data_IF_415408688783
#
_entry.id   IF_415408688783
#
_cell.length_a   1.000
_cell.length_b   1.000
_cell.length_c   1.000
_cell.angle_alpha   90.00
_cell.angle_beta   90.00
_cell.angle_gamma   90.00
#
_symmetry.space_group_name_H-M   'P 1'
#
loop_
_entity.id
_entity.type
_entity.pdbx_description
1 polymer ?
#
# COMPACT_ATOMS: atom_id res chain seq x y z
N UNK A 1 6.59 -4.64 -8.86
CA UNK A 1 7.65 -5.49 -8.85
C UNK A 1 9.01 -4.49 -9.08
N UNK A 2 8.99 -4.12 -7.50
CA UNK A 2 10.41 -3.24 -7.60
C UNK A 2 11.77 -4.69 -7.62
N UNK A 3 13.17 -4.11 -8.65
CA UNK A 3 14.23 -5.15 -7.89
C UNK A 3 15.23 -4.70 -7.10
N UNK A 4 15.71 -5.38 -5.69
CA UNK A 4 16.98 -5.15 -4.91
C UNK A 4 18.01 -4.89 -5.77
N UNK A 5 18.66 -3.17 -5.42
CA UNK A 5 19.45 -3.01 -6.21
C UNK A 5 20.64 -3.29 -5.01
N UNK A 6 21.46 -3.95 -5.92
CA UNK A 6 22.45 -4.80 -4.79
C UNK A 6 23.54 -3.51 -4.32
N UNK A 7 23.56 -4.02 -3.33
CA UNK A 7 24.75 -2.91 -2.44
C UNK A 7 25.81 -3.07 -2.67
N UNK A 8 27.02 -3.03 -3.68
CA UNK A 8 27.84 -2.72 -3.57
C UNK A 8 28.46 -1.35 -3.38
N UNK A 9 28.89 -1.29 -2.22
CA UNK A 9 29.95 -0.29 -1.53
C UNK A 9 30.71 0.42 -2.67
N UNK A 10 31.16 1.47 -3.17
CA UNK A 10 32.39 1.71 -3.73
C UNK A 10 33.53 1.18 -4.27
N UNK A 11 33.31 0.65 -5.06
CA UNK A 11 34.45 -0.53 -5.31
C UNK A 11 34.63 -0.33 -7.35
N UNK A 12 35.18 0.82 -7.79
CA UNK A 12 35.54 0.73 -9.34
C UNK A 12 36.55 -0.66 -9.20
N UNK A 13 35.65 -1.65 -9.92
CA UNK A 13 36.42 -2.48 -11.13
C UNK A 13 35.85 -3.80 -11.44
N UNK A 14 35.58 -3.32 -12.69
CA UNK A 14 35.47 -4.37 -13.62
C UNK A 14 34.99 -5.85 -13.15
N UNK A 15 33.61 -6.53 -13.88
CA UNK A 15 33.67 -7.39 -14.78
C UNK A 15 32.33 -7.30 -15.85
N UNK A 16 32.40 -7.66 -17.47
CA UNK A 16 31.76 -7.62 -18.16
C UNK A 16 32.50 -7.91 -19.45
N UNK A 17 33.13 -9.54 -19.53
CA UNK A 17 33.19 -9.86 -20.71
C UNK A 17 32.16 -10.21 -21.78
N UNK A 18 32.12 -9.76 -22.72
CA UNK A 18 30.69 -9.79 -23.66
C UNK A 18 30.94 -10.85 -24.11
N UNK A 19 29.35 -11.05 -24.80
CA UNK A 19 28.60 -11.55 -26.12
C UNK A 19 28.53 -11.16 -27.06
N UNK A 20 27.97 -11.46 -28.30
CA UNK A 20 27.91 -10.15 -29.47
C UNK A 20 26.67 -10.11 -29.92
N UNK A 21 26.74 -8.46 -30.20
CA UNK A 21 26.47 -7.99 -31.18
C UNK A 21 25.29 -8.34 -32.46
N UNK A 22 24.23 -8.15 -32.91
CA UNK A 22 23.82 -6.27 -33.11
C UNK A 22 21.74 -6.33 -32.43
N UNK A 23 21.99 -5.07 -31.44
CA UNK A 23 20.87 -4.51 -31.29
C UNK A 23 20.88 -3.65 -30.37
N UNK A 24 22.29 -2.67 -29.82
CA UNK A 24 22.42 -2.55 -28.82
C UNK A 24 23.22 -1.17 -28.29
N UNK A 25 22.86 -0.13 -29.70
CA UNK A 25 23.49 1.16 -29.10
C UNK A 25 22.81 2.57 -28.93
N UNK A 26 21.38 2.23 -29.10
CA UNK A 26 20.21 2.97 -28.74
C UNK A 26 20.12 2.50 -27.20
N UNK A 27 19.90 1.68 -26.89
CA UNK A 27 19.20 1.15 -25.59
C UNK A 27 20.31 1.73 -24.05
N UNK A 28 21.15 1.15 -25.01
CA UNK A 28 22.78 1.83 -24.03
C UNK A 28 22.68 2.88 -23.62
N UNK A 29 22.43 4.02 -24.44
CA UNK A 29 22.41 5.81 -25.13
C UNK A 29 21.10 6.36 -23.80
N UNK A 30 20.07 5.57 -23.82
CA UNK A 30 18.82 6.24 -22.88
C UNK A 30 19.10 5.69 -21.57
N UNK A 31 19.57 4.34 -21.39
CA UNK A 31 20.25 3.81 -20.07
C UNK A 31 21.20 4.75 -19.57
N UNK A 32 22.20 5.21 -20.24
CA UNK A 32 22.77 6.11 -19.43
C UNK A 32 22.49 7.51 -19.31
N UNK A 33 21.93 7.95 -19.82
CA UNK A 33 21.07 9.22 -20.07
C UNK A 33 20.26 9.63 -18.40
N UNK A 34 19.62 8.31 -18.40
CA UNK A 34 18.52 8.12 -17.21
C UNK A 34 19.41 7.62 -16.18
N UNK A 35 20.66 6.82 -16.26
CA UNK A 35 21.15 6.51 -14.62
C UNK A 35 22.09 8.34 -14.38
N UNK A 36 22.41 9.08 -15.17
CA UNK A 36 23.34 10.48 -15.11
C UNK A 36 22.02 11.10 -14.26
N UNK A 37 20.66 11.24 -14.85
CA UNK A 37 19.77 12.45 -14.39
C UNK A 37 19.51 11.65 -13.04
N UNK A 38 19.34 10.43 -12.86
CA UNK A 38 19.03 10.09 -11.29
C UNK A 38 20.30 10.31 -10.42
N UNK A 39 21.48 10.44 -10.70
CA UNK A 39 22.82 10.79 -10.34
C UNK A 39 22.44 12.10 -9.49
N UNK A 40 22.31 12.74 -10.54
CA UNK A 40 22.04 14.39 -10.32
C UNK A 40 20.49 14.46 -9.41
N UNK A 41 19.74 13.83 -9.41
CA UNK A 41 18.60 13.79 -8.53
C UNK A 41 19.32 13.45 -6.93
N UNK A 42 19.84 12.51 -6.93
CA UNK A 42 19.97 11.96 -5.90
C UNK A 42 21.29 13.12 -4.96
N UNK A 43 22.46 13.46 -5.84
CA UNK A 43 23.07 14.52 -5.08
C UNK A 43 22.60 15.88 -5.39
N UNK A 44 20.86 16.25 -5.32
CA UNK A 44 20.31 17.36 -4.92
C UNK A 44 20.03 16.97 -3.80
N UNK A 45 19.21 15.75 -3.89
CA UNK A 45 17.64 15.77 -2.58
C UNK A 45 18.73 15.48 -1.49
N UNK A 46 20.05 14.41 -1.86
CA UNK A 46 21.22 13.80 -0.41
C UNK A 46 21.88 15.09 -0.22
N UNK A 47 22.29 16.29 -0.88
CA UNK A 47 23.10 17.21 -0.47
C UNK A 47 23.15 17.56 0.96
N UNK A 48 22.28 17.50 1.82
CA UNK A 48 22.83 18.05 3.24
C UNK A 48 23.04 16.97 3.68
N UNK A 49 24.05 15.85 3.29
CA UNK A 49 25.17 15.03 3.56
C UNK A 49 26.51 15.21 3.48
N UNK A 50 26.43 16.45 2.36
CA UNK A 50 27.68 17.13 1.56
C UNK A 50 28.85 17.66 2.83
N UNK A 51 29.71 17.30 3.27
CA UNK A 51 30.68 18.04 4.10
C UNK A 51 30.77 17.32 5.76
N UNK A 52 29.64 16.20 5.57
CA UNK A 52 29.64 15.75 6.92
C UNK A 52 30.89 14.42 6.42
N UNK A 53 31.53 13.83 7.77
CA UNK A 53 32.21 12.57 7.68
C UNK A 53 31.50 11.44 7.66
N UNK A 54 31.93 10.72 6.14
CA UNK A 54 31.16 9.55 5.92
C UNK A 54 31.07 8.50 7.33
N UNK A 55 29.99 7.82 7.55
CA UNK A 55 29.68 6.96 8.79
C UNK A 55 30.37 7.78 9.84
N UNK A 56 30.61 8.73 10.22
CA UNK A 56 30.88 10.01 11.43
C UNK A 56 29.08 9.87 12.15
N UNK A 57 29.26 10.25 13.60
CA UNK A 57 28.14 10.39 14.21
C UNK A 57 26.65 11.33 13.26
N UNK A 58 27.41 12.42 13.20
CA UNK A 58 26.00 13.34 12.53
C UNK A 58 25.58 12.51 11.46
N UNK A 59 26.68 12.14 10.20
CA UNK A 59 25.95 11.60 9.31
C UNK A 59 25.26 10.30 9.15
N UNK A 60 25.62 9.46 10.69
CA UNK A 60 24.25 8.58 11.31
C UNK A 60 23.47 9.09 11.32
N UNK A 61 23.55 9.79 12.35
CA UNK A 61 22.35 10.92 12.90
C UNK A 61 20.80 11.70 11.86
N UNK A 62 21.66 12.16 11.06
CA UNK A 62 20.98 12.41 9.36
C UNK A 62 20.51 11.22 8.90
N UNK A 63 21.13 10.13 8.64
CA UNK A 63 20.18 9.50 8.15
C UNK A 63 19.59 8.44 9.09
N UNK A 64 19.64 8.32 10.27
CA UNK A 64 18.62 7.89 11.32
C UNK A 64 17.21 9.10 11.47
N UNK A 65 17.68 10.23 11.16
CA UNK A 65 16.25 11.01 10.31
C UNK A 65 15.49 10.83 9.78
N UNK A 66 15.97 10.41 8.23
CA UNK A 66 15.13 10.18 7.31
C UNK A 66 14.45 11.68 7.34
N UNK A 67 14.49 13.25 7.73
CA UNK A 67 14.61 14.59 7.31
C UNK A 67 14.82 14.74 5.81
N UNK A 68 15.98 13.96 5.38
CA UNK A 68 16.45 14.52 4.14
C UNK A 68 15.56 13.99 2.86
N UNK A 69 15.08 13.33 2.88
CA UNK A 69 13.93 12.81 1.99
C UNK A 69 12.47 13.15 1.92
N UNK A 70 12.46 13.64 3.62
CA UNK A 70 10.69 13.66 3.69
C UNK A 70 10.82 15.12 3.67
N UNK A 71 11.86 16.19 3.73
CA UNK A 71 12.25 17.66 3.49
C UNK A 71 12.01 18.28 1.80
N UNK A 72 12.46 16.95 1.18
CA UNK A 72 12.69 17.05 -0.05
C UNK A 72 11.32 16.85 -0.88
N UNK A 73 10.61 16.05 -0.28
CA UNK A 73 9.20 15.39 -1.06
C UNK A 73 8.41 15.92 -0.63
N UNK A 74 8.17 16.69 0.73
CA UNK A 74 6.97 16.78 1.24
C UNK A 74 5.62 16.33 1.96
N UNK A 75 5.44 14.99 1.57
CA UNK A 75 4.29 14.25 1.40
C UNK A 75 2.97 14.17 2.75
N UNK A 76 3.69 15.42 3.44
CA UNK A 76 2.76 15.74 4.48
C UNK A 76 1.97 16.64 4.34
N UNK A 77 2.58 17.48 2.72
CA UNK A 77 2.00 18.94 2.55
C UNK A 77 0.38 18.54 1.95
N UNK A 78 -0.39 18.57 2.11
CA UNK A 78 -1.43 18.05 1.55
C UNK A 78 -2.11 19.70 0.61
N UNK A 79 -1.84 20.88 0.97
CA UNK A 79 -2.16 21.97 0.26
C UNK A 79 -1.03 21.77 -1.01
N UNK A 80 0.44 21.44 -0.81
CA UNK A 80 1.28 21.56 -1.80
C UNK A 80 1.08 20.43 -2.79
N UNK A 81 0.52 19.55 -2.31
CA UNK A 81 0.61 18.39 -2.88
C UNK A 81 -1.07 18.10 -3.59
N UNK A 82 -1.94 19.51 -3.45
CA UNK A 82 -3.06 19.63 -4.02
C UNK A 82 -4.33 19.19 -3.43
N UNK A 83 -4.54 18.17 -2.04
CA UNK A 83 -5.14 17.64 -1.69
C UNK A 83 -6.54 18.64 -1.08
N UNK A 84 -6.01 19.79 -0.82
CA UNK A 84 -6.94 20.82 0.12
C UNK A 84 -7.47 21.87 -1.63
N UNK A 85 -7.17 21.93 -2.28
CA UNK A 85 -7.78 21.96 -3.98
C UNK A 85 -8.73 21.02 -4.06
N UNK A 86 -8.29 20.22 -4.23
CA UNK A 86 -9.28 19.28 -4.61
C UNK A 86 -10.74 18.90 -3.80
N UNK A 87 -10.70 19.22 -2.45
CA UNK A 87 -11.33 18.66 -1.69
C UNK A 87 -12.28 20.32 -1.96
N UNK A 88 -11.93 21.27 -1.69
CA UNK A 88 -12.91 22.72 -2.24
C UNK A 88 -13.66 22.56 -3.76
N UNK A 89 -12.65 21.89 -4.93
CA UNK A 89 -13.16 21.24 -6.12
C UNK A 89 -14.77 20.52 -6.12
N UNK A 90 -14.11 19.32 -5.35
CA UNK A 90 -15.57 18.28 -5.19
C UNK A 90 -16.22 18.50 -3.88
N UNK A 91 -16.61 19.69 -3.76
CA UNK A 91 -16.97 19.94 -2.26
C UNK A 91 -18.64 19.66 -2.05
N UNK A 92 -19.31 19.66 -3.46
CA UNK A 92 -20.55 19.07 -3.56
C UNK A 92 -20.73 17.56 -3.36
N UNK A 93 -19.90 17.17 -4.01
CA UNK A 93 -19.54 15.56 -4.14
C UNK A 93 -19.50 14.98 -2.82
N UNK A 94 -18.64 15.72 -2.15
CA UNK A 94 -18.19 14.97 -0.90
C UNK A 94 -19.80 15.05 0.15
N UNK A 95 -20.17 16.35 0.28
CA UNK A 95 -21.82 16.99 0.69
C UNK A 95 -22.56 15.78 0.32
N UNK A 96 -22.88 15.46 -1.22
CA UNK A 96 -23.44 14.03 -1.32
C UNK A 96 -23.14 13.02 -1.21
N UNK A 97 -21.71 12.29 -1.00
CA UNK A 97 -21.81 11.45 -0.16
C UNK A 97 -22.07 11.04 1.50
N UNK A 98 -21.59 12.24 1.66
CA UNK A 98 -21.83 12.02 3.16
C UNK A 98 -23.77 12.23 3.60
N UNK A 99 -24.39 12.94 2.89
CA UNK A 99 -25.82 12.26 3.11
C UNK A 99 -26.06 11.26 2.61
N UNK A 100 -25.57 10.64 1.78
CA UNK A 100 -26.13 9.41 0.84
C UNK A 100 -26.10 8.58 2.40
N UNK A 101 -24.30 8.49 3.02
CA UNK A 101 -24.05 7.73 3.81
C UNK A 101 -24.65 7.62 4.76
N UNK A 102 -25.40 9.05 5.26
CA UNK A 102 -26.29 9.19 6.65
C UNK A 102 -27.62 8.81 6.32
N UNK A 103 -27.96 8.80 5.65
CA UNK A 103 -29.28 8.18 4.87
C UNK A 103 -29.13 6.70 5.16
N UNK A 104 -28.07 5.81 4.46
CA UNK A 104 -27.87 4.51 4.46
C UNK A 104 -28.82 3.86 5.16
N UNK A 105 -29.86 2.86 4.85
CA UNK A 105 -30.81 2.10 6.10
C UNK A 105 -29.17 0.89 6.58
N UNK A 106 -28.87 0.59 5.63
CA UNK A 106 -28.17 -0.76 5.70
C UNK A 106 -26.51 -0.18 7.16
N UNK A 107 -26.15 -0.60 7.73
CA UNK A 107 -25.14 0.12 8.09
C UNK A 107 -23.67 -0.70 7.40
N UNK A 108 -22.70 0.47 7.30
CA UNK A 108 -21.60 0.35 6.57
C UNK A 108 -20.86 -0.91 6.81
N UNK A 109 -20.76 -1.24 7.95
CA UNK A 109 -19.76 -2.41 8.30
C UNK A 109 -20.83 -3.74 7.63
N UNK A 110 -22.29 -3.72 7.33
CA UNK A 110 -23.16 -4.93 6.54
C UNK A 110 -22.48 -5.05 5.37
N UNK A 111 -22.67 -3.67 4.72
CA UNK A 111 -21.94 -3.37 3.34
C UNK A 111 -20.33 -3.67 3.19
N UNK A 112 -19.58 -3.61 4.57
CA UNK A 112 -18.34 -3.95 3.70
C UNK A 112 -18.23 -5.30 4.30
N UNK A 113 -18.88 -6.27 4.80
CA UNK A 113 -18.97 -7.37 4.87
C UNK A 113 -19.35 -8.24 3.55
N UNK A 114 -20.34 -7.63 2.93
CA UNK A 114 -20.71 -7.94 1.68
C UNK A 114 -19.66 -7.83 0.28
N UNK A 115 -18.65 -6.50 1.05
CA UNK A 115 -17.84 -6.26 -0.42
C UNK A 115 -16.05 -6.86 -0.25
N UNK A 116 -15.90 -7.75 0.76
CA UNK A 116 -14.82 -8.33 1.05
C UNK A 116 -13.93 -9.08 -0.10
N UNK A 117 -15.21 -9.82 -0.65
CA UNK A 117 -14.60 -10.57 -1.45
C UNK A 117 -14.10 -9.78 -2.78
N UNK A 118 -15.24 -8.58 -3.33
CA UNK A 118 -14.36 -8.04 -4.27
C UNK A 118 -13.29 -7.19 -4.35
N UNK A 119 -13.53 -6.76 -2.96
CA UNK A 119 -12.49 -5.77 -2.61
C UNK A 119 -10.99 -6.55 -2.48
N UNK A 120 -10.51 -7.76 -1.62
CA UNK A 120 -9.54 -8.46 -1.59
C UNK A 120 -9.31 -9.02 -3.06
N UNK A 121 -10.27 -9.28 -3.66
CA UNK A 121 -10.11 -10.19 -5.25
C UNK A 121 -9.13 -8.74 -5.90
N UNK A 122 -9.56 -7.30 -6.12
CA UNK A 122 -9.20 -6.39 -6.84
C UNK A 122 -8.11 -6.10 -6.52
N UNK A 123 -7.58 -6.03 -4.62
CA UNK A 123 -6.76 -5.32 -4.21
C UNK A 123 -5.58 -6.48 -4.96
N UNK A 124 -5.67 -7.85 -4.84
CA UNK A 124 -4.52 -8.33 -5.17
C UNK A 124 -4.29 -8.51 -6.60
N UNK A 125 -5.46 -8.66 -7.79
CA UNK A 125 -5.25 -8.44 -9.00
C UNK A 125 -4.53 -6.80 -9.55
N UNK A 126 -4.55 -6.22 -8.45
CA UNK A 126 -3.64 -4.79 -8.91
C UNK A 126 -2.42 -5.04 -8.34
N UNK A 127 -2.07 -6.25 -7.47
CA UNK A 127 -0.54 -6.66 -7.53
C UNK A 127 -0.06 -7.72 -8.63
N UNK A 128 -0.69 -7.61 -9.66
CA UNK A 128 -0.59 -8.55 -11.13
C UNK A 128 -1.04 -10.70 -10.43
N UNK A 129 -2.03 -10.70 -9.37
CA UNK A 129 -3.15 -12.05 -9.03
C UNK A 129 -3.84 -11.87 -10.48
N UNK A 130 -3.59 -13.08 -10.65
CA UNK A 130 -4.39 -13.32 -12.41
C UNK A 130 -5.82 -14.64 -11.89
N UNK A 131 -6.11 -14.67 -10.76
CA UNK A 131 -7.77 -15.54 -10.34
C UNK A 131 -8.20 -14.97 -10.85
N UNK A 132 -9.34 -15.28 -11.11
CA UNK A 132 -10.91 -14.98 -11.68
C UNK A 132 -11.92 -14.63 -10.63
N UNK A 133 -12.92 -14.02 -10.85
CA UNK A 133 -13.47 -13.75 -9.40
C UNK A 133 -14.60 -14.61 -9.39
N UNK A 134 -14.80 -15.65 -9.87
CA UNK A 134 -15.42 -17.00 -9.61
C UNK A 134 -14.32 -17.82 -8.55
N UNK A 135 -13.17 -17.94 -8.84
CA UNK A 135 -12.23 -18.56 -7.73
C UNK A 135 -12.09 -17.49 -6.62
N UNK A 136 -12.36 -16.31 -6.66
CA UNK A 136 -12.31 -15.72 -5.49
C UNK A 136 -13.68 -15.82 -4.72
N UNK A 137 -14.64 -15.89 -5.29
CA UNK A 137 -16.24 -16.18 -4.12
C UNK A 137 -16.03 -17.65 -3.90
N UNK A 138 -15.40 -19.10 -4.45
CA UNK A 138 -15.28 -20.17 -4.23
C UNK A 138 -14.42 -20.34 -2.81
N UNK A 139 -13.46 -19.57 -3.04
CA UNK A 139 -12.37 -19.27 -1.55
C UNK A 139 -12.77 -18.77 -0.35
N UNK A 140 -13.79 -17.40 -0.61
CA UNK A 140 -14.09 -16.42 0.73
C UNK A 140 -15.45 -17.56 0.80
N UNK A 141 -16.27 -18.11 0.12
CA UNK A 141 -17.72 -18.86 0.81
C UNK A 141 -16.64 -19.99 1.76
N UNK A 142 -15.67 -20.87 1.04
CA UNK A 142 -15.01 -21.67 1.84
C UNK A 142 -14.51 -21.24 3.57
N UNK A 143 -13.77 -20.39 2.93
CA UNK A 143 -13.22 -19.81 4.65
C UNK A 143 -14.18 -19.05 5.13
N UNK A 144 -15.09 -18.25 4.78
CA UNK A 144 -16.57 -18.71 5.76
C UNK A 144 -17.33 -18.91 6.51
N UNK A 145 -17.42 -20.03 5.67
CA UNK A 145 -18.39 -21.38 6.27
C UNK A 145 -17.57 -22.25 6.55
N UNK A 146 -16.19 -22.92 6.45
CA UNK A 146 -15.50 -24.21 7.24
C UNK A 146 -14.48 -23.25 8.25
N UNK A 147 -14.06 -22.02 8.45
CA UNK A 147 -12.62 -21.52 8.80
C UNK A 147 -13.08 -20.84 9.68
N UNK A 148 -13.10 -19.43 9.44
CA UNK A 148 -13.72 -18.22 10.05
C UNK A 148 -14.83 -18.43 10.93
N UNK A 149 -15.79 -19.22 10.90
CA UNK A 149 -16.99 -19.57 11.93
C UNK A 149 -16.45 -20.08 13.36
N UNK A 150 -14.82 -20.76 13.45
CA UNK A 150 -14.51 -20.87 14.51
C UNK A 150 -13.82 -20.23 15.52
N UNK A 151 -13.90 -18.65 14.66
CA UNK A 151 -13.05 -17.30 15.70
C UNK A 151 -14.11 -16.40 15.96
N UNK A 152 -14.10 -15.45 16.75
CA UNK A 152 -14.94 -14.39 17.25
C UNK A 152 -13.23 -13.55 16.26
N UNK A 153 -13.80 -13.22 15.01
CA UNK A 153 -12.70 -12.25 14.34
C UNK A 153 -12.79 -10.79 14.68
N UNK A 154 -13.60 -10.30 15.43
CA UNK A 154 -13.92 -8.88 15.98
C UNK A 154 -12.76 -8.53 17.12
N UNK A 155 -12.55 -9.93 18.01
CA UNK A 155 -11.99 -10.09 19.34
C UNK A 155 -10.32 -10.37 19.35
N UNK A 156 -10.16 -10.77 17.98
CA UNK A 156 -8.52 -10.90 17.44
C UNK A 156 -7.74 -9.61 17.72
N UNK A 157 -6.48 -9.47 18.26
CA UNK A 157 -5.76 -8.37 18.39
C UNK A 157 -5.05 -8.77 16.82
N UNK A 158 -4.41 -7.50 16.30
CA UNK A 158 -3.57 -7.68 14.84
C UNK A 158 -2.03 -9.00 14.98
N UNK A 159 -2.19 -8.67 16.04
CA UNK A 159 -0.99 -9.87 16.69
C UNK A 159 -1.63 -11.43 16.41
N UNK A 160 -2.74 -11.36 17.13
CA UNK A 160 -3.19 -13.12 16.75
C UNK A 160 -3.19 -13.39 15.62
N UNK A 161 -4.25 -12.47 14.88
CA UNK A 161 -4.54 -12.62 13.24
C UNK A 161 -2.96 -13.04 12.73
N UNK A 162 -2.00 -12.69 12.66
CA UNK A 162 -0.60 -12.83 12.35
C UNK A 162 -0.66 -14.27 12.54
N UNK A 163 -0.47 -14.60 13.72
CA UNK A 163 -0.20 -15.96 14.30
C UNK A 163 -1.03 -17.43 13.75
N UNK A 164 -2.61 -16.42 13.91
CA UNK A 164 -3.40 -17.52 13.38
C UNK A 164 -3.07 -17.99 11.98
N UNK A 165 -2.96 -19.65 12.40
CA UNK A 165 -2.78 -20.29 11.24
C UNK A 165 -3.55 -20.46 10.05
N UNK A 166 -3.52 -20.60 9.08
CA UNK A 166 -4.25 -20.63 7.72
C UNK A 166 -4.58 -21.68 7.03
N UNK A 167 -5.50 -22.09 6.32
CA UNK A 167 -5.71 -23.47 5.96
C UNK A 167 -5.33 -23.27 4.56
N UNK A 168 -4.52 -24.30 4.27
CA UNK A 168 -4.65 -24.31 2.91
C UNK A 168 -5.79 -24.54 2.20
N UNK A 169 -6.16 -23.91 0.95
CA UNK A 169 -7.28 -23.89 0.04
C UNK A 169 -6.85 -23.91 -1.12
N UNK A 170 -5.73 -24.43 -1.85
CA UNK A 170 -5.82 -24.74 -3.55
C UNK A 170 -5.87 -25.67 -3.99
N UNK A 171 -6.74 -26.70 -2.90
CA UNK A 171 -7.75 -27.73 -3.85
C UNK A 171 -8.97 -27.32 -4.25
N UNK A 172 -9.39 -26.11 -4.02
CA UNK A 172 -10.35 -25.38 -4.31
C UNK A 172 -10.52 -24.93 -5.77
N UNK A 173 -8.77 -25.15 -6.19
CA UNK A 173 -9.22 -23.66 -7.59
C UNK A 173 -8.05 -24.92 -8.18
N UNK A 174 -7.62 -25.82 -7.97
CA UNK A 174 -6.75 -26.91 -8.34
C UNK A 174 -5.79 -26.34 -9.43
N UNK A 175 -6.43 -25.53 -10.82
CA UNK A 175 -5.68 -25.25 -12.12
C UNK A 175 -5.13 -23.91 -11.80
N UNK A 176 -4.96 -23.59 -10.34
CA UNK A 176 -4.55 -21.79 -10.47
C UNK A 176 -2.84 -22.21 -9.64
N UNK A 177 -2.47 -21.12 -10.24
CA UNK A 177 -1.10 -20.91 -9.50
C UNK A 177 -1.34 -20.72 -7.95
N UNK A 178 -0.62 -21.60 -6.67
CA UNK A 178 -0.80 -21.68 -5.44
C UNK A 178 -0.19 -20.27 -4.59
N UNK A 179 0.69 -19.51 -5.06
CA UNK A 179 1.17 -18.26 -4.14
C UNK A 179 -0.16 -17.51 -4.62
N UNK A 180 -0.47 -17.45 -5.42
CA UNK A 180 -1.41 -16.59 -5.87
C UNK A 180 -2.68 -16.56 -5.10
N UNK A 181 -3.19 -18.13 -5.50
CA UNK A 181 -4.33 -18.83 -4.17
C UNK A 181 -3.91 -18.19 -2.51
N UNK A 182 -2.67 -18.67 -2.25
CA UNK A 182 -2.20 -18.41 -0.71
C UNK A 182 -2.26 -16.62 -0.68
N UNK A 183 -2.11 -15.50 -1.42
CA UNK A 183 -2.11 -14.10 -1.61
C UNK A 183 -3.31 -14.12 -1.07
N UNK A 184 -4.34 -14.37 -2.31
CA UNK A 184 -6.13 -14.19 -2.09
C UNK A 184 -6.34 -14.80 -0.61
N UNK A 185 -6.33 -15.32 -0.04
CA UNK A 185 -6.49 -16.53 0.93
C UNK A 185 -6.11 -15.32 2.14
N UNK A 186 -4.59 -14.70 2.53
CA UNK A 186 -4.45 -13.80 3.36
C UNK A 186 -5.34 -12.73 3.25
N UNK A 187 -5.50 -12.32 1.83
CA UNK A 187 -5.85 -10.74 1.45
C UNK A 187 -7.75 -11.05 2.04
N UNK A 188 -8.09 -12.09 1.71
CA UNK A 188 -10.07 -12.26 2.44
C UNK A 188 -9.67 -12.41 4.11
N UNK A 189 -9.28 -12.89 4.30
CA UNK A 189 -9.05 -13.08 5.78
C UNK A 189 -9.00 -11.69 6.43
N UNK A 190 -7.33 -11.02 6.13
CA UNK A 190 -7.65 -9.70 6.57
C UNK A 190 -8.61 -8.79 6.36
N UNK A 191 -9.13 -8.80 5.22
CA UNK A 191 -10.46 -7.64 4.48
C UNK A 191 -11.68 -8.30 5.81
N UNK A 192 -12.20 -9.52 6.16
CA UNK A 192 -12.85 -10.00 6.59
C UNK A 192 -12.58 -9.54 8.43
N UNK A 193 -11.40 -9.32 8.65
CA UNK A 193 -11.40 -9.04 10.11
C UNK A 193 -11.36 -7.49 10.36
N UNK A 194 -11.13 -6.50 9.12
CA UNK A 194 -10.72 -4.94 9.48
C UNK A 194 -12.10 -5.00 9.03
N UNK A 195 -13.69 -5.66 8.63
CA UNK A 195 -14.73 -5.30 8.35
C UNK A 195 -15.50 -5.82 9.48
N UNK A 196 -14.93 -6.35 10.50
CA UNK A 196 -15.10 -6.96 11.84
C UNK A 196 -14.99 -5.65 12.73
N UNK A 197 -13.77 -5.73 12.96
CA UNK A 197 -12.98 -4.62 13.57
C UNK A 197 -12.88 -3.35 14.00
N UNK A 198 -13.07 -2.86 12.70
CA UNK A 198 -12.77 -1.28 12.71
C UNK A 198 -14.26 -0.50 13.09
N UNK A 199 -15.30 -0.83 13.26
CA UNK A 199 -16.90 -0.35 14.24
C UNK A 199 -16.57 -0.16 15.74
N UNK A 200 -15.14 -1.26 16.24
CA UNK A 200 -15.02 -1.19 18.06
C UNK A 200 -14.55 0.34 17.97
N UNK A 201 -13.89 0.96 17.59
CA UNK A 201 -12.96 2.34 17.42
C UNK A 201 -13.19 3.33 16.83
N UNK A 202 -14.78 3.26 16.33
CA UNK A 202 -15.23 4.37 15.20
C UNK A 202 -15.06 5.60 15.81
N UNK A 203 -14.69 6.70 14.65
CA UNK A 203 -13.94 8.05 14.48
C UNK A 203 -12.44 8.26 15.20
N UNK A 204 -11.44 6.84 15.13
CA UNK A 204 -10.36 6.89 15.16
C UNK A 204 -9.30 7.47 14.28
N UNK A 205 -8.40 7.75 13.91
CA UNK A 205 -7.39 8.04 12.87
C UNK A 205 -6.91 6.36 12.23
N UNK A 206 -7.23 5.20 12.73
CA UNK A 206 -7.15 4.33 12.26
C UNK A 206 -6.09 3.38 12.69
N UNK A 207 -5.30 2.41 11.74
CA UNK A 207 -4.18 1.35 12.58
C UNK A 207 -2.92 2.25 12.87
N UNK A 208 -2.17 1.91 14.24
CA UNK A 208 -1.26 2.40 14.28
C UNK A 208 0.52 1.54 13.53
N UNK A 209 1.30 1.99 13.89
CA UNK A 209 2.35 1.53 13.48
C UNK A 209 2.81 -0.31 13.71
N UNK A 210 2.78 -0.37 14.93
CA UNK A 210 2.71 -1.70 15.16
C UNK A 210 1.55 -2.82 14.44
N UNK A 211 -0.18 -2.31 14.14
CA UNK A 211 -1.18 -3.04 13.75
C UNK A 211 -0.47 -3.18 12.33
N UNK A 212 -0.24 -1.71 11.46
CA UNK A 212 0.19 -2.44 10.33
C UNK A 212 1.07 -3.14 10.15
N UNK A 213 2.10 -3.27 10.74
CA UNK A 213 3.33 -3.99 10.61
C UNK A 213 2.78 -5.58 10.93
N UNK A 214 1.73 -5.27 11.94
CA UNK A 214 1.49 -7.39 12.17
C UNK A 214 0.61 -7.64 10.71
N UNK A 215 0.08 -6.54 10.08
CA UNK A 215 -1.04 -7.32 9.19
C UNK A 215 -0.37 -7.11 7.65
N UNK A 216 0.76 -6.14 7.61
CA UNK A 216 1.58 -6.49 6.66
C UNK A 216 2.09 -8.37 6.60
N UNK A 217 2.79 -8.35 7.74
CA UNK A 217 2.77 -9.72 7.82
C UNK A 217 1.90 -10.55 7.35
N UNK A 218 0.65 -10.33 8.20
CA UNK A 218 -0.10 -11.74 7.54
C UNK A 218 -0.80 -11.65 6.21
N UNK A 219 -0.60 -10.74 5.26
CA UNK A 219 -0.72 -10.38 4.29
C UNK A 219 -0.03 -11.08 3.26
N UNK A 220 1.45 -11.01 3.99
CA UNK A 220 2.95 -12.37 3.05
C UNK A 220 2.65 -13.18 3.75
N UNK A 221 2.15 -14.09 4.68
CA UNK A 221 1.94 -15.26 4.81
C UNK A 221 2.07 -16.13 4.29
N UNK A 222 2.88 -17.53 4.43
CA UNK A 222 2.77 -18.51 3.76
C UNK A 222 3.72 -18.20 1.90
N UNK A 223 3.93 -17.00 1.41
CA UNK A 223 4.36 -17.00 0.32
C UNK A 223 5.69 -17.17 0.25
N UNK A 224 6.57 -17.10 1.16
CA UNK A 224 7.46 -17.64 0.99
C UNK A 224 7.75 -19.23 1.25
N UNK A 225 7.83 -19.94 -0.06
CA UNK A 225 8.31 -21.88 0.35
C UNK A 225 9.39 -22.35 0.97
N UNK A 226 10.00 -21.19 1.27
CA UNK A 226 11.54 -21.83 1.68
C UNK A 226 11.97 -21.25 3.14
N UNK A 227 11.30 -20.45 3.84
CA UNK A 227 11.57 -20.09 4.82
C UNK A 227 10.47 -19.28 5.42
N UNK A 228 9.44 -19.92 6.31
CA UNK A 228 8.31 -19.54 6.81
C UNK A 228 8.75 -18.15 7.73
N UNK A 229 7.84 -16.98 8.21
CA UNK A 229 8.06 -15.80 8.71
C UNK A 229 8.92 -14.67 8.07
N UNK A 230 9.64 -15.50 7.09
CA UNK A 230 9.97 -14.48 5.96
C UNK A 230 9.77 -14.05 4.75
N UNK A 231 10.32 -12.65 4.13
CA UNK A 231 10.41 -12.39 3.13
C UNK A 231 10.95 -13.33 1.57
N UNK A 232 10.48 -13.47 0.65
CA UNK A 232 11.47 -14.01 -0.08
C UNK A 232 12.60 -13.66 -0.74
N UNK A 233 13.44 -14.79 -1.04
CA UNK A 233 15.15 -14.21 -0.60
C UNK A 233 15.45 -13.84 -1.84
N UNK A 234 14.70 -13.39 -2.90
CA UNK A 234 14.86 -12.81 -4.28
C UNK A 234 14.53 -11.17 -4.02
N UNK A 235 13.75 -10.94 -3.04
CA UNK A 235 13.64 -9.50 -2.32
C UNK A 235 14.82 -8.58 -1.04
N UNK A 236 16.09 -9.73 -1.57
CA UNK A 236 17.42 -9.33 -0.92
C UNK A 236 17.47 -9.94 0.67
N UNK A 237 18.67 -9.43 1.36
CA UNK A 237 18.59 -9.77 2.89
C UNK A 237 17.59 -10.62 3.68
N UNK A 238 17.79 -11.77 3.89
CA UNK A 238 16.96 -12.34 4.84
C UNK A 238 15.81 -11.08 5.94
N UNK A 239 14.54 -10.75 5.82
CA UNK A 239 13.67 -9.86 6.65
C UNK A 239 12.37 -10.81 7.09
N UNK A 240 12.18 -10.62 8.12
CA UNK A 240 11.15 -11.03 8.77
C UNK A 240 9.83 -10.29 8.59
N UNK A 241 8.60 -11.25 8.22
CA UNK A 241 7.11 -10.42 7.50
C UNK A 241 6.73 -9.53 8.92
N UNK A 242 6.50 -8.44 8.47
CA UNK A 242 6.03 -7.14 8.74
C UNK A 242 7.60 -6.44 9.40
N UNK A 243 8.38 -6.44 9.35
CA UNK A 243 10.10 -5.66 9.19
C UNK A 243 9.96 -4.93 7.77
N UNK A 244 10.61 -4.19 8.41
CA UNK A 244 11.26 -3.13 6.88
C UNK A 244 12.17 -3.32 6.45
N UNK A 245 12.07 -2.87 4.84
CA UNK A 245 13.30 -3.47 4.14
C UNK A 245 14.88 -3.03 4.47
N UNK A 246 15.71 -4.04 4.27
CA UNK A 246 17.31 -3.43 4.56
C UNK A 246 17.77 -2.89 3.18
N UNK A 247 17.17 -3.00 2.20
CA UNK A 247 17.62 -2.58 0.63
C UNK A 247 16.82 -1.33 0.07
N UNK A 248 18.07 -0.78 -0.49
CA UNK A 248 17.32 0.52 -1.30
C UNK A 248 16.43 0.09 -2.68
N UNK A 249 15.47 0.75 -2.82
CA UNK A 249 14.59 0.43 -4.02
C UNK A 249 14.57 0.94 -5.06
N UNK A 250 14.45 0.61 -6.27
CA UNK A 250 14.30 1.25 -7.45
C UNK A 250 13.04 0.59 -8.14
N UNK A 251 12.28 1.65 -8.94
CA UNK A 251 11.38 1.25 -9.46
C UNK A 251 11.41 1.05 -11.09
N UNK A 252 11.06 -0.13 -11.55
CA UNK A 252 11.53 -0.24 -13.43
C UNK A 252 10.85 0.50 -13.84
N UNK A 253 9.34 0.60 -13.76
CA UNK A 253 8.80 1.83 -14.66
C UNK A 253 8.78 3.34 -14.66
N UNK A 254 9.67 3.30 -13.19
CA UNK A 254 9.88 4.73 -13.03
C UNK A 254 11.43 4.80 -12.77
N UNK A 255 12.40 4.76 -13.49
CA UNK A 255 13.78 4.95 -12.85
C UNK A 255 14.15 6.12 -12.24
N UNK A 256 13.45 7.19 -12.17
CA UNK A 256 13.91 8.32 -11.36
C UNK A 256 13.17 8.61 -10.10
N UNK A 257 11.78 7.79 -9.76
CA UNK A 257 11.34 7.66 -8.32
C UNK A 257 12.52 6.93 -7.27
N UNK A 258 12.50 7.94 -6.23
CA UNK A 258 13.37 7.63 -5.29
C UNK A 258 12.34 8.03 -3.81
N UNK A 259 13.09 6.47 -3.25
CA UNK A 259 12.23 6.31 -2.11
C UNK A 259 13.24 6.18 -0.88
N UNK A 260 12.92 6.60 0.18
CA UNK A 260 13.95 6.78 1.43
C UNK A 260 14.77 5.64 1.58
N UNK A 261 16.24 6.12 2.10
CA UNK A 261 17.34 4.52 1.83
C UNK A 261 16.67 3.81 2.83
N UNK A 262 17.01 2.73 3.87
CA UNK A 262 16.35 1.48 4.51
C UNK A 262 17.02 2.11 5.85
N UNK A 263 17.96 3.00 5.99
CA UNK A 263 18.26 3.68 6.87
C UNK A 263 17.13 5.08 7.61
N UNK A 264 16.35 5.93 7.08
CA UNK A 264 15.74 6.65 7.31
C UNK A 264 14.47 6.11 7.23
N UNK A 265 14.17 4.93 6.42
CA UNK A 265 12.40 3.91 6.39
C UNK A 265 11.71 4.42 7.77
N UNK A 266 12.66 3.49 9.47
CA UNK A 266 11.85 3.60 10.69
C UNK A 266 11.29 4.97 10.70
N UNK A 267 12.00 6.42 10.21
CA UNK A 267 11.67 7.49 11.06
C UNK A 267 10.91 8.27 9.80
N UNK A 268 11.17 7.88 8.76
CA UNK A 268 9.60 8.30 7.97
C UNK A 268 8.58 7.68 7.95
N UNK A 269 8.48 6.43 8.73
CA UNK A 269 7.30 5.86 8.74
C UNK A 269 6.80 6.08 9.97
N UNK A 270 7.08 6.83 11.05
CA UNK A 270 6.82 7.30 12.77
C UNK A 270 6.21 8.71 12.00
N UNK A 271 6.65 9.45 11.16
CA UNK A 271 6.11 10.75 11.13
C UNK A 271 4.89 10.68 10.03
N UNK A 272 4.71 9.52 8.98
CA UNK A 272 3.92 9.09 8.77
C UNK A 272 2.20 8.98 9.51
N UNK A 273 2.38 8.10 10.42
CA UNK A 273 1.59 7.97 11.48
C UNK A 273 1.48 9.41 12.49
N UNK A 274 2.33 9.97 12.79
CA UNK A 274 2.16 11.10 13.04
C UNK A 274 1.44 12.33 12.92
N UNK A 275 1.99 12.36 11.51
CA UNK A 275 1.01 12.90 10.20
C UNK A 275 -0.69 12.71 10.02
N UNK A 276 -0.76 11.58 9.92
CA UNK A 276 -2.08 10.94 9.63
C UNK A 276 -2.70 11.08 11.16
N UNK A 277 -2.19 10.67 12.11
CA UNK A 277 -3.07 11.40 13.39
C UNK A 277 -3.37 12.69 13.65
N UNK A 278 -2.54 13.68 13.13
CA UNK A 278 -2.38 14.98 13.52
C UNK A 278 -3.59 15.62 12.10
N UNK A 279 -3.52 15.62 10.85
CA UNK A 279 -4.64 15.81 10.02
C UNK A 279 -5.80 15.45 10.15
N UNK A 280 -5.99 13.93 10.70
CA UNK A 280 -7.54 13.37 11.24
C UNK A 280 -8.19 14.24 12.56
N UNK A 281 -6.97 14.45 14.00
CA UNK A 281 -7.58 15.40 14.61
C UNK A 281 -7.91 16.46 14.38
N UNK A 282 -6.91 17.68 13.52
CA UNK A 282 -7.10 18.68 13.17
C UNK A 282 -8.89 19.17 11.94
N UNK A 283 -8.98 17.84 11.82
CA UNK A 283 -10.52 17.90 11.15
C UNK A 283 -10.77 18.95 9.65
N UNK A 284 -9.51 19.37 9.16
CA UNK A 284 -9.84 20.38 7.71
C UNK A 284 -10.07 19.94 6.53
N UNK A 285 -9.59 18.52 6.77
CA UNK A 285 -9.77 17.92 5.61
C UNK A 285 -11.27 16.33 5.97
N UNK A 286 -11.50 16.34 4.86
CA UNK A 286 -12.68 15.34 4.67
C UNK A 286 -11.70 14.06 4.90
N UNK A 287 -12.63 13.14 5.58
CA UNK A 287 -11.89 11.92 5.63
C UNK A 287 -11.23 10.79 4.31
N UNK A 288 -12.36 10.94 3.54
CA UNK A 288 -12.46 10.44 1.87
C UNK A 288 -10.83 11.07 1.26
N UNK A 289 -10.41 12.29 1.94
CA UNK A 289 -9.41 12.67 0.99
C UNK A 289 -7.90 12.49 1.61
N UNK A 290 -8.15 12.41 3.66
CA UNK A 290 -7.46 11.79 4.30
C UNK A 290 -6.87 10.50 3.78
N UNK A 291 -7.70 9.70 3.69
CA UNK A 291 -7.58 7.86 2.89
C UNK A 291 -6.75 7.94 1.32
N UNK A 292 -6.94 9.25 0.34
CA UNK A 292 -6.39 9.29 -0.72
C UNK A 292 -4.98 9.53 -0.32
N UNK A 293 -4.61 10.54 0.27
CA UNK A 293 -3.32 10.95 0.71
C UNK A 293 -2.74 9.85 1.25
N UNK A 294 -3.25 9.31 2.62
CA UNK A 294 -2.54 8.41 2.84
C UNK A 294 -1.66 6.98 2.47
N UNK A 295 -2.95 6.81 1.30
CA UNK A 295 -1.95 5.66 0.17
C UNK A 295 -1.13 5.91 -0.45
N UNK A 296 -1.48 7.30 -1.09
CA UNK A 296 -0.28 7.75 -1.91
C UNK A 296 1.18 8.08 -0.99
N UNK A 297 0.92 8.52 0.22
CA UNK A 297 2.27 8.69 1.13
C UNK A 297 2.95 7.50 1.30
N UNK A 298 2.03 7.25 2.07
CA UNK A 298 3.07 5.55 2.38
C UNK A 298 2.99 4.79 1.44
N UNK A 299 2.87 4.58 -0.27
CA UNK A 299 3.38 4.06 -0.90
C UNK A 299 4.58 4.76 -1.60
N UNK A 300 4.91 5.81 -1.06
CA UNK A 300 6.08 7.16 -1.83
C UNK A 300 7.25 6.63 -0.43
N UNK A 301 6.97 5.93 0.34
CA UNK A 301 8.14 5.47 1.38
C UNK A 301 8.43 3.84 1.50
N UNK A 302 7.06 3.16 0.61
CA UNK A 302 7.44 1.70 0.53
C UNK A 302 8.12 1.27 1.10
N UNK A 303 7.74 0.66 2.44
CA UNK A 303 8.84 0.33 3.72
C UNK A 303 9.00 -1.01 3.95
N UNK A 304 8.02 -1.87 3.04
CA UNK A 304 8.12 -3.29 3.13
C UNK A 304 9.08 -3.92 2.08
N UNK A 305 9.49 -4.93 1.95
CA UNK A 305 10.16 -5.89 1.59
C UNK A 305 9.11 -6.22 -0.08
N UNK A 306 7.76 -6.14 0.31
CA UNK A 306 6.87 -6.70 -0.98
C UNK A 306 5.67 -6.23 0.20
N UNK A 307 4.32 -6.70 -0.41
CA UNK A 307 3.50 -6.36 0.17
C UNK A 307 2.80 -4.79 0.31
N UNK A 308 3.47 -3.82 -0.14
CA UNK A 308 3.18 -2.47 -0.06
C UNK A 308 1.85 -2.08 -0.23
N UNK A 309 1.70 -2.44 -1.57
CA UNK A 309 -0.08 -2.11 -1.91
C UNK A 309 -1.07 -2.41 -1.50
N UNK A 310 -0.89 -3.69 -1.12
CA UNK A 310 -1.91 -4.16 -0.31
C UNK A 310 -2.36 -4.17 1.06
N UNK A 311 -1.20 -3.98 1.71
CA UNK A 311 -0.83 -2.93 3.11
C UNK A 311 -1.21 -1.71 2.90
N UNK A 312 -1.18 -0.94 1.96
CA UNK A 312 -1.44 0.49 1.85
C UNK A 312 -3.41 0.45 1.48
N UNK A 313 -3.98 -0.30 1.03
CA UNK A 313 -5.05 -0.72 0.64
C UNK A 313 -5.94 -1.14 2.04
N UNK A 314 -5.43 -1.82 2.47
CA UNK A 314 -5.46 -2.38 4.04
C UNK A 314 -5.61 -0.87 4.88
N UNK A 315 -4.65 -0.33 4.82
CA UNK A 315 -4.82 1.10 5.49
C UNK A 315 -5.96 1.95 5.51
N UNK A 316 -6.04 2.02 3.79
CA UNK A 316 -7.36 3.15 3.64
C UNK A 316 -8.65 2.16 3.88
N UNK A 317 -8.81 1.14 3.97
CA UNK A 317 -9.96 0.30 3.63
C UNK A 317 -10.57 0.38 5.45
N UNK A 318 -9.95 -0.04 6.48
CA UNK A 318 -9.73 0.16 8.03
C UNK A 318 -10.22 1.94 8.16
N UNK A 319 -9.53 2.92 7.78
CA UNK A 319 -9.97 4.07 8.01
C UNK A 319 -10.88 4.66 7.46
N UNK A 320 -11.35 4.06 6.41
CA UNK A 320 -12.49 4.67 6.11
C UNK A 320 -14.02 3.60 6.62
N UNK A 321 -13.72 2.45 7.09
CA UNK A 321 -14.91 1.89 7.79
C UNK A 321 -15.07 2.31 9.03
N UNK A 322 -13.66 2.99 9.75
CA UNK A 322 -13.74 3.69 11.01
C UNK A 322 -14.29 5.59 11.08
N UNK A 323 -15.14 5.77 9.70
CA UNK A 323 -15.35 7.13 9.19
C UNK A 323 -16.84 6.36 8.68
N UNK A 324 -17.10 5.41 8.86
CA UNK A 324 -18.65 5.07 8.56
C UNK A 324 -18.70 5.06 6.18
N UNK A 325 -17.44 5.23 6.07
CA UNK A 325 -17.58 5.10 4.40
C UNK A 325 -17.32 3.57 4.16
N UNK A 326 -17.76 3.31 2.98
CA UNK A 326 -17.69 1.91 2.41
C UNK A 326 -16.09 1.24 1.94
N UNK A 327 -15.80 0.11 1.33
CA UNK A 327 -14.34 -0.25 0.83
C UNK A 327 -14.68 0.23 -0.40
N UNK A 328 -13.25 0.62 -1.06
CA UNK A 328 -13.33 1.22 -2.38
C UNK A 328 -13.20 0.14 -3.18
N UNK A 329 -14.04 -0.70 -4.44
CA UNK A 329 -14.36 -1.25 -5.09
C UNK A 329 -14.24 -1.05 -6.59
N UNK A 330 -13.58 -0.56 -7.48
CA UNK A 330 -13.44 0.37 -8.69
C UNK A 330 -14.07 -0.70 -9.71
N UNK A 331 -14.84 -0.30 -10.60
CA UNK A 331 -16.11 -0.61 -11.42
C UNK A 331 -14.85 -0.69 -12.73
N UNK A 332 -14.45 -1.14 -13.35
CA UNK A 332 -13.56 -1.61 -14.78
C UNK A 332 -12.71 -1.03 -14.77
N UNK A 333 -11.71 -1.64 -13.53
CA UNK A 333 -10.05 -0.92 -13.03
C UNK A 333 -9.10 -1.98 -13.74
N UNK A 334 -8.60 -1.12 -14.76
CA UNK A 334 -7.38 -1.64 -15.34
C UNK A 334 -6.55 -1.58 -13.98
N UNK A 335 -5.13 -2.13 -13.94
CA UNK A 335 -3.92 -2.40 -12.97
C UNK A 335 -3.08 -1.14 -13.48
N UNK A 336 -3.00 -0.74 -14.94
CA UNK A 336 -2.05 0.48 -15.48
C UNK A 336 -2.81 1.63 -15.19
N UNK A 337 -4.17 1.75 -14.56
CA UNK A 337 -4.61 3.19 -14.29
C UNK A 337 -4.47 3.49 -12.89
N UNK A 338 -4.92 2.48 -12.03
CA UNK A 338 -4.75 2.47 -10.58
C UNK A 338 -3.38 3.04 -9.94
N UNK A 339 -2.00 2.38 -11.13
CA UNK A 339 -0.64 2.69 -10.90
C UNK A 339 -0.23 4.07 -11.32
N UNK A 340 -1.19 4.93 -12.31
CA UNK A 340 -1.04 6.20 -12.84
C UNK A 340 -1.56 6.92 -11.57
N UNK A 341 -2.50 6.30 -11.13
CA UNK A 341 -3.27 7.23 -10.44
C UNK A 341 -2.53 7.86 -9.24
N UNK A 342 -1.91 6.72 -8.58
CA UNK A 342 -0.53 6.59 -7.33
C UNK A 342 0.39 7.73 -7.91
N UNK A 343 0.87 7.16 -9.00
CA UNK A 343 1.97 7.75 -8.94
C UNK A 343 1.77 9.11 -9.27
N UNK A 344 0.76 9.84 -10.20
CA UNK A 344 0.43 11.27 -10.24
C UNK A 344 -0.14 11.67 -8.76
N UNK A 345 -0.71 11.33 -7.72
CA UNK A 345 -0.70 11.50 -6.52
C UNK A 345 0.33 11.60 -5.69
N UNK A 346 1.68 10.89 -5.75
CA UNK A 346 2.92 11.30 -5.59
C UNK A 346 4.00 12.26 -6.16
N UNK A 347 3.22 12.82 -7.32
CA UNK A 347 3.50 13.77 -8.05
C UNK A 347 2.76 15.45 -7.94
N UNK A 348 1.93 15.52 -7.01
CA UNK A 348 1.59 16.19 -6.40
C UNK A 348 0.42 17.00 -7.73
N UNK A 349 -0.61 15.93 -7.61
CA UNK A 349 -1.67 15.51 -8.73
C UNK A 349 -2.66 14.38 -8.48
N UNK A 350 -3.41 14.83 -7.53
CA UNK A 350 -4.16 13.57 -6.74
C UNK A 350 -5.26 13.23 -7.24
N UNK A 351 -5.92 14.63 -8.22
CA UNK A 351 -6.60 14.27 -8.67
C UNK A 351 -7.62 13.15 -9.47
N UNK A 352 -7.21 12.90 -10.38
CA UNK A 352 -7.60 11.26 -10.69
C UNK A 352 -7.72 10.83 -9.85
N UNK A 353 -6.79 10.37 -9.29
CA UNK A 353 -7.49 9.49 -7.78
C UNK A 353 -8.51 9.60 -7.22
N UNK A 354 -7.95 10.66 -6.65
CA UNK A 354 -9.59 11.35 -5.74
C UNK A 354 -10.57 11.47 -6.36
N UNK A 355 -11.09 11.55 -7.48
CA UNK A 355 -12.32 11.65 -8.45
C UNK A 355 -12.93 9.87 -8.33
N UNK A 356 -11.78 8.78 -8.64
CA UNK A 356 -11.98 7.73 -8.96
C UNK A 356 -12.93 7.17 -7.78
N UNK A 357 -12.35 7.75 -6.20
CA UNK A 357 -12.52 6.99 -4.88
C UNK A 357 -13.89 7.76 -4.70
N UNK A 358 -13.77 9.36 -5.06
CA UNK A 358 -15.40 9.76 -4.83
C UNK A 358 -16.29 9.12 -5.64
N UNK A 359 -16.49 9.02 -7.23
CA UNK A 359 -17.49 8.59 -8.18
C UNK A 359 -17.69 7.22 -7.18
N UNK A 360 -16.58 6.23 -7.23
CA UNK A 360 -16.60 4.81 -6.52
C UNK A 360 -17.64 4.59 -4.90
N UNK A 361 -17.58 5.88 -4.09
CA UNK A 361 -18.12 5.93 -3.02
C UNK A 361 -19.82 6.21 -3.34
N UNK A 362 -19.71 7.22 -4.11
CA UNK A 362 -21.08 7.22 -5.09
C UNK A 362 -21.92 6.26 -5.42
N UNK A 363 -21.19 5.57 -6.39
CA UNK A 363 -21.61 4.51 -6.93
C UNK A 363 -22.00 3.12 -6.04
N UNK A 364 -21.39 2.77 -5.29
CA UNK A 364 -21.99 1.81 -4.12
C UNK A 364 -22.74 2.23 -3.14
N UNK A 365 -22.67 3.17 -2.58
CA UNK A 365 -24.23 4.23 -1.48
C UNK A 365 -24.96 3.87 -2.56
N UNK A 366 -25.51 4.67 -4.25
CA UNK A 366 -26.71 4.51 -4.73
C UNK A 366 -27.15 3.03 -5.21
N UNK A 367 -26.27 2.29 -4.89
CA UNK A 367 -26.58 1.12 -5.59
C UNK A 367 -27.24 0.26 -3.89
N UNK A 368 -26.85 0.51 -3.41
CA UNK A 368 -27.12 -0.23 -2.26
C UNK A 368 -28.47 0.76 -1.33
N UNK A 369 -28.80 2.10 -1.93
CA UNK A 369 -29.85 3.07 -1.75
C UNK A 369 -30.92 2.22 -2.24
N UNK A 370 -30.77 2.05 -3.18
CA UNK A 370 -32.25 1.10 -4.15
C UNK A 370 -32.46 -0.26 -3.99
N UNK A 371 -31.56 -1.02 -3.37
CA UNK A 371 -31.98 -2.36 -2.59
C UNK A 371 -33.04 -1.94 -1.90
N UNK A 372 -34.64 -2.23 -2.11
CA UNK A 372 -35.71 -2.61 -1.44
C UNK A 372 -35.20 -3.76 -0.83
N UNK A 373 -35.52 -4.01 0.37
CA UNK A 373 -35.33 -5.31 1.06
C UNK A 373 -37.02 -6.16 1.12
#
# INVERSE_FOLDING_TARGET
>A
MFRVGGWQGFRHRGICRAPPSHRSNIVDSEYVKIAAARRKLLEKIYKPFQGLEKNGPEYRALGKSGLVWEEYFRPYDSQGYGYTRIQEDAAITLREIDALKDAMRVPANILAKRLVEAYAHQSVAIEDNHLIRGESIVLDDHLRSNFLTNFDLASLSPQELKDLALPDVSFLVPNADKLQVTELRNHLVASRWISETSLRAPGTSGLNENEVRYLSSALMKDLNPWRKGCYPPDLGPSVLLGDYRKTPLTARSNRLAVFPYPVEVPACIKRFFEWRQRIHDEKQLHPLIIACQTVAYFLHIHPFPDGNGRTSRIIMHDYLLRHGYVPIVFSALERADYLRMIKDAQNRKPDEFVNRVLVTQLEILRAYQSEEF
#
